data_IF_583234555996
#
_entry.id   IF_583234555996
#
_cell.length_a   1.000
_cell.length_b   1.000
_cell.length_c   1.000
_cell.angle_alpha   90.00
_cell.angle_beta   90.00
_cell.angle_gamma   90.00
#
_symmetry.space_group_name_H-M   'P 1'
#
loop_
_entity.id
_entity.type
_entity.pdbx_description
1 polymer ?
#
# COMPACT_ATOMS: atom_id res chain seq x y z
N UNK A 1 -1.75 13.79 -21.36
CA UNK A 1 -0.70 12.67 -21.05
C UNK A 1 0.79 13.06 -21.27
N UNK A 2 1.31 13.26 -20.41
CA UNK A 2 3.45 13.70 -20.44
C UNK A 2 3.80 12.20 -20.70
N UNK A 3 4.70 12.88 -21.02
CA UNK A 3 6.07 12.08 -20.90
C UNK A 3 7.13 12.42 -20.54
N UNK A 4 8.67 11.77 -19.60
CA UNK A 4 9.04 12.53 -18.98
C UNK A 4 10.26 11.51 -19.68
N UNK A 5 11.41 12.63 -19.90
CA UNK A 5 12.77 12.28 -19.91
C UNK A 5 13.68 11.63 -18.94
N UNK A 6 13.94 10.64 -18.26
CA UNK A 6 14.88 9.98 -17.73
C UNK A 6 16.34 8.90 -17.90
N UNK A 7 16.83 9.36 -17.35
CA UNK A 7 18.07 8.32 -17.53
C UNK A 7 17.74 6.71 -16.65
N UNK A 8 18.02 5.56 -17.14
CA UNK A 8 17.87 4.38 -17.10
C UNK A 8 17.81 4.42 -15.08
N UNK A 9 19.17 4.29 -14.69
CA UNK A 9 19.32 4.87 -13.39
C UNK A 9 18.46 5.62 -12.18
N UNK A 10 18.31 6.31 -13.12
CA UNK A 10 17.22 7.64 -12.10
C UNK A 10 15.63 7.17 -11.82
N UNK A 11 15.48 6.23 -12.93
CA UNK A 11 13.90 5.29 -12.85
C UNK A 11 14.02 4.37 -12.04
N UNK A 12 15.16 3.82 -11.89
CA UNK A 12 15.18 2.60 -11.40
C UNK A 12 15.24 2.82 -9.59
N UNK A 13 15.89 3.74 -9.56
CA UNK A 13 16.08 4.60 -8.19
C UNK A 13 14.47 5.90 -7.54
N UNK A 14 14.50 6.34 -8.33
CA UNK A 14 12.89 6.80 -8.21
C UNK A 14 11.61 6.02 -8.01
N UNK A 15 11.96 4.57 -8.67
CA UNK A 15 11.18 3.38 -8.21
C UNK A 15 11.26 2.96 -6.98
N UNK A 16 12.45 2.44 -6.80
CA UNK A 16 12.69 2.01 -5.10
C UNK A 16 12.40 3.43 -4.13
N UNK A 17 12.73 4.52 -4.07
CA UNK A 17 12.25 5.60 -3.37
C UNK A 17 11.03 5.78 -3.26
N UNK A 18 9.82 5.36 -4.48
CA UNK A 18 8.51 5.82 -4.26
C UNK A 18 7.66 4.92 -4.00
N UNK A 19 8.45 3.15 -3.94
CA UNK A 19 8.00 1.75 -3.54
C UNK A 19 8.29 1.96 -2.07
N UNK A 20 10.05 2.05 -1.65
CA UNK A 20 10.01 2.73 -0.13
C UNK A 20 9.37 3.51 0.54
N UNK A 21 8.85 4.50 0.41
CA UNK A 21 8.14 5.93 0.71
C UNK A 21 6.55 5.46 1.30
N UNK A 22 6.20 4.71 0.33
CA UNK A 22 4.62 4.48 0.54
C UNK A 22 4.50 2.65 1.27
N UNK A 23 5.60 2.17 0.85
CA UNK A 23 5.35 0.74 1.53
C UNK A 23 5.71 0.72 2.90
N UNK A 24 7.41 1.43 3.03
CA UNK A 24 8.21 1.24 4.17
C UNK A 24 9.14 -0.12 4.05
N UNK A 25 8.85 -0.27 2.88
CA UNK A 25 10.14 -1.53 2.56
C UNK A 25 10.44 -1.09 1.44
N UNK A 26 12.27 -1.53 1.73
CA UNK A 26 13.43 -1.43 1.20
C UNK A 26 13.76 -2.81 0.19
N UNK A 27 13.58 -2.48 -1.35
CA UNK A 27 14.06 -3.47 -1.82
C UNK A 27 15.37 -3.17 -2.60
N UNK A 28 16.14 -4.21 -3.02
CA UNK A 28 17.42 -4.49 -3.70
C UNK A 28 16.96 -4.07 -5.65
N UNK A 29 17.75 -3.95 -6.25
CA UNK A 29 17.58 -3.73 -7.45
C UNK A 29 17.03 -5.48 -8.10
N UNK A 30 17.77 -6.47 -7.89
CA UNK A 30 17.58 -7.59 -7.81
C UNK A 30 15.93 -8.20 -7.70
N UNK A 31 15.38 -8.03 -6.31
CA UNK A 31 14.49 -7.96 -5.87
C UNK A 31 13.47 -7.12 -6.39
N UNK A 32 13.77 -5.94 -7.13
CA UNK A 32 12.86 -5.21 -8.53
C UNK A 32 12.53 -6.02 -9.41
N UNK A 33 14.05 -6.74 -9.79
CA UNK A 33 14.09 -7.73 -11.37
C UNK A 33 12.99 -8.44 -11.22
N UNK A 34 12.59 -9.62 -10.42
CA UNK A 34 11.49 -10.16 -9.93
C UNK A 34 10.29 -9.74 -10.16
N UNK A 35 9.91 -8.40 -9.96
CA UNK A 35 8.46 -8.31 -9.69
C UNK A 35 8.26 -7.57 -10.79
N UNK A 36 9.00 -6.59 -11.39
CA UNK A 36 8.61 -5.69 -12.43
C UNK A 36 8.25 -6.19 -13.79
N UNK A 37 7.10 -5.50 -14.10
CA UNK A 37 6.20 -6.44 -15.06
C UNK A 37 7.22 -6.60 -16.62
N UNK A 38 7.05 -8.02 -16.89
CA UNK A 38 8.00 -8.58 -18.46
C UNK A 38 7.38 -6.73 -19.62
N UNK A 39 6.60 -6.22 -19.51
CA UNK A 39 6.06 -5.60 -20.62
C UNK A 39 7.04 -4.09 -20.14
N UNK A 40 7.65 -3.89 -19.24
CA UNK A 40 8.60 -2.62 -19.13
C UNK A 40 9.73 -3.17 -18.66
N UNK A 41 10.58 -4.36 -18.75
CA UNK A 41 11.82 -4.81 -18.94
C UNK A 41 12.83 -4.01 -19.90
N UNK A 42 12.02 -3.54 -20.74
CA UNK A 42 12.90 -2.02 -21.53
C UNK A 42 13.24 -0.88 -21.15
N UNK A 43 12.13 -0.29 -20.18
CA UNK A 43 13.04 0.81 -18.89
C UNK A 43 13.95 -0.09 -18.04
N UNK A 44 13.63 -1.35 -17.82
CA UNK A 44 14.02 -1.78 -16.34
C UNK A 44 15.98 -1.92 -16.62
N UNK A 45 15.97 -3.12 -17.66
CA UNK A 45 17.19 -3.42 -18.11
C UNK A 45 17.70 -2.53 -18.88
N UNK A 46 19.33 -2.51 -19.08
CA UNK A 46 20.60 -1.96 -19.59
C UNK A 46 20.74 -0.44 -18.92
N UNK A 47 21.72 -0.13 -20.05
CA UNK A 47 22.73 0.77 -18.96
C UNK A 47 22.46 2.08 -18.72
N UNK A 48 22.76 2.35 -16.99
CA UNK A 48 22.09 3.36 -16.35
C UNK A 48 22.26 5.16 -16.80
N UNK A 49 22.98 5.12 -17.82
CA UNK A 49 23.20 6.18 -18.40
C UNK A 49 21.99 6.28 -19.42
N UNK A 50 21.48 5.44 -20.09
CA UNK A 50 20.66 5.35 -21.17
C UNK A 50 19.38 6.40 -20.67
N UNK A 51 19.15 7.17 -21.74
CA UNK A 51 18.40 8.01 -21.39
C UNK A 51 17.03 7.29 -22.41
N UNK A 52 15.77 7.19 -21.81
CA UNK A 52 14.72 6.62 -22.17
C UNK A 52 13.51 7.80 -22.07
N UNK A 53 12.44 7.35 -22.69
CA UNK A 53 11.45 8.24 -22.48
C UNK A 53 10.44 7.20 -22.55
N UNK A 54 9.86 8.05 -21.19
CA UNK A 54 8.66 7.13 -20.50
C UNK A 54 7.09 8.10 -20.52
N UNK A 55 6.00 7.14 -20.78
CA UNK A 55 4.70 8.08 -20.32
C UNK A 55 4.53 8.17 -19.13
N UNK A 56 3.78 9.19 -18.58
CA UNK A 56 3.35 9.25 -17.47
C UNK A 56 2.74 7.73 -16.22
N UNK A 57 2.14 7.65 -17.35
CA UNK A 57 0.72 6.71 -17.26
C UNK A 57 1.84 5.08 -17.01
N UNK A 58 2.67 5.55 -18.00
CA UNK A 58 3.38 3.50 -17.78
C UNK A 58 4.37 3.88 -16.39
N UNK A 59 4.76 4.82 -15.80
CA UNK A 59 5.62 5.07 -14.56
C UNK A 59 4.45 4.75 -13.42
N UNK A 60 3.37 5.05 -13.93
CA UNK A 60 2.48 5.16 -12.78
C UNK A 60 1.82 3.43 -12.44
N UNK A 61 1.95 3.25 -13.77
CA UNK A 61 1.75 1.30 -13.80
C UNK A 61 2.91 0.73 -13.28
N UNK A 62 4.13 0.73 -13.25
CA UNK A 62 5.51 0.36 -12.73
C UNK A 62 5.36 0.72 -10.90
N UNK A 63 4.77 1.65 -10.63
CA UNK A 63 4.87 1.61 -9.07
C UNK A 63 3.89 0.93 -8.45
N UNK A 64 2.20 1.02 -9.29
CA UNK A 64 0.82 0.52 -8.58
C UNK A 64 1.22 -0.87 -8.71
N UNK A 65 2.19 -1.19 -9.63
CA UNK A 65 2.43 -3.17 -10.00
C UNK A 65 3.57 -3.37 -8.66
N UNK A 66 4.77 -2.46 -8.73
CA UNK A 66 5.63 -2.55 -7.42
C UNK A 66 5.00 -2.40 -6.46
N UNK A 67 4.12 -1.83 -5.96
CA UNK A 67 3.05 -1.40 -4.85
C UNK A 67 2.37 -3.08 -4.47
N UNK A 68 1.82 -3.25 -5.46
CA UNK A 68 0.70 -4.40 -5.57
C UNK A 68 1.90 -6.00 -4.76
N UNK A 69 2.75 -5.90 -6.09
CA UNK A 69 3.58 -7.31 -5.37
C UNK A 69 4.40 -7.34 -4.48
N UNK A 70 4.65 -6.15 -3.57
CA UNK A 70 4.89 -6.26 -2.21
C UNK A 70 3.62 -5.74 -1.22
N UNK A 71 2.75 -6.57 -1.54
CA UNK A 71 1.71 -6.31 -0.41
C UNK A 71 0.85 -5.05 -0.05
N UNK A 72 1.51 -4.04 -0.47
CA UNK A 72 1.26 -2.67 0.00
C UNK A 72 -0.55 -2.03 -0.66
N UNK A 73 -0.58 -2.42 -1.84
CA UNK A 73 -1.94 -2.13 -1.74
C UNK A 73 -2.90 -3.67 -2.73
N UNK A 74 -4.18 -3.51 -3.25
CA UNK A 74 -4.92 -4.68 -3.51
C UNK A 74 -4.99 -4.66 -4.91
N UNK A 75 -4.79 -3.93 -5.85
CA UNK A 75 -4.68 -4.32 -7.14
C UNK A 75 -3.69 -3.46 -7.67
N UNK A 76 -3.06 -3.53 -9.31
CA UNK A 76 -1.85 -3.05 -9.80
C UNK A 76 -2.86 -1.60 -10.76
N UNK A 77 -4.19 -1.67 -11.17
CA UNK A 77 -5.08 -0.93 -11.86
C UNK A 77 -4.92 0.34 -11.54
N UNK A 78 -4.27 1.22 -12.17
CA UNK A 78 -4.31 2.50 -12.39
C UNK A 78 -5.50 2.83 -12.67
N UNK A 79 -6.58 2.33 -13.09
CA UNK A 79 -7.80 3.01 -13.00
C UNK A 79 -8.26 3.75 -12.08
N UNK A 80 -9.00 5.00 -12.14
CA UNK A 80 -9.50 5.88 -11.17
C UNK A 80 -10.60 5.29 -10.41
N UNK A 81 -10.62 5.05 -9.22
CA UNK A 81 -11.63 4.01 -8.09
C UNK A 81 -13.27 4.32 -8.38
N UNK A 82 -13.69 5.26 -8.87
CA UNK A 82 -15.02 5.89 -9.62
C UNK A 82 -15.55 4.56 -10.48
N UNK A 83 -14.33 4.38 -11.21
CA UNK A 83 -15.06 3.05 -12.63
C UNK A 83 -15.15 2.24 -11.83
N UNK A 84 -14.47 1.58 -11.08
CA UNK A 84 -14.75 0.31 -10.06
C UNK A 84 -15.94 0.63 -9.41
N UNK A 85 -16.07 1.33 -8.54
CA UNK A 85 -17.28 1.53 -7.25
C UNK A 85 -18.39 2.23 -8.80
N UNK A 86 -18.59 2.38 -10.25
CA UNK A 86 -19.92 2.12 -10.97
C UNK A 86 -20.26 1.15 -10.77
N UNK A 87 -18.80 0.22 -11.49
CA UNK A 87 -19.44 -0.80 -12.02
C UNK A 87 -19.70 -1.73 -10.30
N UNK A 88 -19.48 -1.38 -9.50
CA UNK A 88 -20.10 -2.17 -8.04
C UNK A 88 -21.46 -1.47 -8.01
N UNK A 89 -21.70 -0.34 -8.49
CA UNK A 89 -23.29 0.18 -8.03
C UNK A 89 -24.79 -0.22 -8.82
N UNK A 90 -23.63 -0.04 -10.59
CA UNK A 90 -24.83 -0.06 -11.61
C UNK A 90 -26.00 -1.33 -11.81
N UNK A 91 -25.36 -2.08 -10.94
CA UNK A 91 -26.31 -3.27 -11.01
C UNK A 91 -27.64 -2.88 -10.04
N UNK A 92 -28.06 -2.36 -9.25
CA UNK A 92 -29.20 -1.32 -8.06
C UNK A 92 -29.00 0.30 -8.63
N UNK A 93 -30.51 0.40 -8.67
CA UNK A 93 -30.74 1.74 -9.09
C UNK A 93 -30.72 2.76 -8.10
N UNK A 94 -31.07 2.28 -6.89
CA UNK A 94 -31.05 3.20 -6.01
C UNK A 94 -29.23 3.71 -5.24
N UNK A 95 -28.40 2.42 -4.92
CA UNK A 95 -27.39 2.41 -4.86
C UNK A 95 -26.10 3.74 -6.07
N UNK A 96 -26.23 2.84 -6.71
CA UNK A 96 -26.36 3.69 -7.77
C UNK A 96 -26.83 5.19 -7.83
N UNK A 97 -27.97 5.46 -7.84
CA UNK A 97 -28.44 6.97 -7.20
C UNK A 97 -27.56 7.93 -6.44
N UNK A 98 -27.30 7.13 -4.90
CA UNK A 98 -26.74 7.15 -3.70
C UNK A 98 -25.36 7.54 -4.39
N UNK A 99 -24.55 6.38 -5.01
CA UNK A 99 -23.50 6.62 -5.53
C UNK A 99 -23.18 8.24 -6.40
N UNK A 100 -24.01 8.41 -7.06
CA UNK A 100 -23.54 9.70 -8.42
C UNK A 100 -23.76 10.62 -7.46
N UNK A 101 -24.71 11.08 -6.44
CA UNK A 101 -25.19 12.01 -5.89
C UNK A 101 -24.22 12.57 -5.50
N UNK A 102 -23.46 11.11 -4.02
CA UNK A 102 -22.83 11.42 -2.88
C UNK A 102 -21.02 11.57 -4.03
N UNK A 103 -20.92 10.72 -5.16
CA UNK A 103 -19.55 11.38 -5.66
C UNK A 103 -19.12 12.76 -5.93
N UNK A 104 -20.54 13.20 -6.70
CA UNK A 104 -20.09 14.45 -6.98
C UNK A 104 -20.45 15.29 -5.74
N UNK A 105 -20.92 15.32 -4.57
CA UNK A 105 -20.59 16.13 -3.25
C UNK A 105 -19.06 16.05 -2.78
N UNK A 106 -18.78 15.15 -3.29
CA UNK A 106 -17.22 14.68 -2.78
C UNK A 106 -16.19 16.07 -3.38
N UNK A 107 -16.50 15.59 -4.95
CA UNK A 107 -15.35 16.64 -5.84
C UNK A 107 -16.01 17.91 -5.28
N UNK A 108 -17.75 18.37 -5.01
CA UNK A 108 -16.85 19.72 -4.99
C UNK A 108 -16.14 19.99 -3.34
N UNK A 109 -16.45 19.47 -2.31
CA UNK A 109 -15.34 18.90 -1.00
C UNK A 109 -14.01 19.28 -1.48
N UNK A 110 -13.48 18.51 -2.39
CA UNK A 110 -12.05 18.46 -2.76
C UNK A 110 -11.76 19.57 -3.59
N UNK A 111 -12.78 20.12 -4.24
CA UNK A 111 -12.31 21.56 -5.25
C UNK A 111 -12.22 22.95 -4.25
N UNK A 112 -13.45 23.40 -3.17
CA UNK A 112 -13.44 23.94 -1.69
C UNK A 112 -12.55 23.73 -1.23
N UNK A 113 -11.60 22.74 -1.33
CA UNK A 113 -10.73 22.35 0.12
C UNK A 113 -9.55 22.78 -0.61
N UNK A 114 -9.40 22.74 -2.40
CA UNK A 114 -8.21 23.47 -2.83
C UNK A 114 -7.92 24.73 -2.78
N UNK A 115 -8.83 25.33 -3.51
CA UNK A 115 -9.31 26.81 -3.44
C UNK A 115 -9.30 27.86 -2.33
N UNK A 116 -9.60 27.01 -1.01
CA UNK A 116 -9.60 27.79 0.41
C UNK A 116 -8.12 28.53 0.36
N UNK A 117 -7.50 29.62 1.20
CA UNK A 117 -6.47 30.12 1.53
C UNK A 117 -5.85 29.68 2.69
N UNK A 118 -7.24 29.31 3.52
CA UNK A 118 -6.38 28.81 4.86
C UNK A 118 -6.21 27.26 4.89
N UNK A 119 -6.60 26.23 4.22
CA UNK A 119 -6.41 24.79 4.08
C UNK A 119 -5.17 24.79 3.66
N UNK A 120 -4.08 25.57 3.06
CA UNK A 120 -2.58 25.65 2.77
C UNK A 120 -2.05 25.55 4.03
N UNK A 121 -2.77 25.95 5.13
CA UNK A 121 -1.84 25.83 6.85
C UNK A 121 -2.04 24.21 7.08
N UNK A 122 -3.46 23.28 6.85
CA UNK A 122 -3.48 22.06 7.36
C UNK A 122 -3.28 21.13 6.02
N UNK A 123 -2.64 20.28 5.77
CA UNK A 123 -2.30 19.42 4.86
C UNK A 123 -3.41 18.51 4.91
N UNK A 124 -4.58 18.37 5.37
CA UNK A 124 -5.12 17.40 5.87
C UNK A 124 -6.98 17.79 5.16
N UNK A 125 -7.73 17.07 4.65
CA UNK A 125 -8.86 17.43 4.22
C UNK A 125 -9.75 16.11 5.60
N UNK A 126 -10.95 16.69 5.95
CA UNK A 126 -11.41 15.92 6.76
C UNK A 126 -12.77 15.39 6.06
N UNK A 127 -12.97 14.52 5.92
CA UNK A 127 -14.09 13.85 5.08
C UNK A 127 -15.37 13.28 6.02
N UNK A 128 -15.57 13.67 7.16
CA UNK A 128 -16.54 13.66 8.34
C UNK A 128 -17.88 14.29 7.92
N UNK A 129 -17.82 15.58 7.44
CA UNK A 129 -18.91 16.33 7.02
C UNK A 129 -19.94 15.38 5.71
N UNK A 130 -18.93 14.39 5.00
CA UNK A 130 -19.57 13.71 3.85
C UNK A 130 -20.62 12.58 4.27
N UNK A 131 -19.98 11.93 5.09
CA UNK A 131 -20.31 10.69 5.40
C UNK A 131 -21.25 11.06 6.43
N UNK A 132 -21.06 11.89 7.56
CA UNK A 132 -22.24 12.88 8.44
C UNK A 132 -23.81 12.34 7.36
N UNK A 133 -23.54 13.22 6.29
CA UNK A 133 -24.66 13.60 5.28
C UNK A 133 -24.97 12.94 4.60
N UNK A 134 -24.13 11.75 4.60
CA UNK A 134 -24.45 10.71 3.77
C UNK A 134 -25.22 9.84 4.32
N UNK A 135 -25.50 9.67 5.90
CA UNK A 135 -25.59 8.82 6.51
C UNK A 135 -27.23 9.40 7.42
N UNK A 136 -27.32 10.65 7.47
CA UNK A 136 -28.53 11.50 7.79
C UNK A 136 -29.79 11.22 6.16
N UNK A 137 -28.74 11.42 5.24
CA UNK A 137 -29.49 11.40 3.93
C UNK A 137 -30.45 9.74 3.59
N UNK A 138 -29.44 9.23 3.54
CA UNK A 138 -29.59 7.32 2.93
C UNK A 138 -29.42 6.54 4.12
N UNK A 139 -29.09 6.88 5.12
CA UNK A 139 -29.37 5.94 6.21
C UNK A 139 -27.77 4.75 5.98
N UNK A 140 -27.70 3.50 6.17
CA UNK A 140 -26.49 2.81 6.25
C UNK A 140 -26.13 2.57 4.90
N UNK A 141 -26.53 2.47 3.61
CA UNK A 141 -26.40 2.58 2.14
C UNK A 141 -25.78 3.80 2.09
N UNK A 142 -26.42 5.16 2.72
CA UNK A 142 -25.61 6.09 2.11
C UNK A 142 -23.96 6.38 2.89
N UNK A 143 -23.86 5.53 4.04
CA UNK A 143 -22.65 5.65 4.55
C UNK A 143 -21.65 4.53 3.97
N UNK A 144 -22.11 3.26 3.67
CA UNK A 144 -21.30 2.61 2.89
C UNK A 144 -20.51 2.79 2.02
N UNK A 145 -21.56 3.81 0.67
CA UNK A 145 -21.59 4.28 -0.58
C UNK A 145 -20.20 5.77 -0.20
N UNK A 146 -20.41 6.10 0.75
CA UNK A 146 -19.72 7.70 1.05
C UNK A 146 -18.25 6.92 1.77
N UNK A 147 -18.22 5.86 2.38
CA UNK A 147 -16.85 5.33 2.80
C UNK A 147 -16.09 4.57 1.99
N UNK A 148 -17.01 4.06 0.72
CA UNK A 148 -16.49 3.39 -0.42
C UNK A 148 -15.76 4.48 -1.38
N UNK A 149 -16.05 5.63 -1.55
CA UNK A 149 -15.97 6.77 -2.30
C UNK A 149 -14.26 7.02 -1.46
N UNK A 150 -14.64 7.26 -0.26
CA UNK A 150 -13.32 8.31 0.54
C UNK A 150 -12.25 6.87 0.38
N UNK A 151 -12.61 5.56 0.61
CA UNK A 151 -11.27 4.57 0.16
C UNK A 151 -10.69 4.75 -0.86
N UNK A 152 -11.87 4.92 -2.14
CA UNK A 152 -11.05 4.55 -3.45
C UNK A 152 -10.36 5.44 -3.37
N UNK A 153 -10.91 7.06 -3.04
CA UNK A 153 -9.63 8.55 -3.15
C UNK A 153 -8.98 7.77 -2.55
N UNK A 154 -8.64 7.46 -1.17
CA UNK A 154 -7.41 7.40 -0.12
C UNK A 154 -6.70 6.45 -1.73
N UNK A 155 -6.86 5.31 -2.01
CA UNK A 155 -6.64 4.28 -2.71
C UNK A 155 -5.60 5.06 -3.76
N UNK A 156 -6.74 5.34 -4.42
CA UNK A 156 -5.67 6.29 -5.94
C UNK A 156 -4.89 7.18 -5.51
N UNK A 157 -4.94 8.13 -4.45
CA UNK A 157 -3.70 8.79 -3.91
C UNK A 157 -2.52 8.42 -3.56
N UNK A 158 -2.87 7.26 -2.91
CA UNK A 158 -1.32 6.27 -2.07
C UNK A 158 -0.85 5.59 -3.26
N UNK A 159 -1.06 5.15 -4.57
CA UNK A 159 -0.52 4.22 -4.93
C UNK A 159 -0.01 5.63 -6.77
N UNK A 160 -0.36 6.96 -6.52
CA UNK A 160 -0.05 7.75 -7.23
C UNK A 160 1.20 8.32 -6.83
N UNK A 161 2.41 7.83 -7.63
CA UNK A 161 3.74 8.78 -7.67
C UNK A 161 4.00 10.06 -8.07
N UNK A 162 2.99 10.77 -7.99
CA UNK A 162 3.21 12.02 -8.29
C UNK A 162 2.78 13.46 -7.16
N UNK A 163 2.79 12.30 -6.28
CA UNK A 163 2.07 12.85 -4.82
C UNK A 163 2.85 12.30 -3.83
N UNK A 164 2.43 12.96 -2.74
CA UNK A 164 3.58 12.11 -1.53
C UNK A 164 2.17 12.02 -0.49
N UNK A 165 1.26 11.57 -1.11
CA UNK A 165 -0.06 10.98 0.03
C UNK A 165 0.53 9.16 0.24
N UNK A 166 0.27 9.00 1.61
CA UNK A 166 0.70 7.54 1.73
C UNK A 166 -0.07 7.17 3.09
N UNK A 167 -0.77 5.79 2.94
CA UNK A 167 -1.79 5.39 4.10
C UNK A 167 -1.14 5.78 5.59
N UNK A 168 -0.12 5.03 5.41
CA UNK A 168 0.54 4.96 7.00
C UNK A 168 2.13 5.58 6.80
N UNK A 169 2.78 6.28 7.50
CA UNK A 169 3.81 7.56 7.86
C UNK A 169 4.55 6.71 8.53
N UNK A 170 5.46 5.64 7.76
CA UNK A 170 6.50 4.87 8.22
C UNK A 170 7.50 6.05 8.96
N UNK A 171 8.57 5.63 10.41
CA UNK A 171 9.02 5.94 11.04
C UNK A 171 10.41 5.49 10.43
N UNK A 172 10.76 4.55 10.03
CA UNK A 172 11.65 4.11 9.46
C UNK A 172 11.85 3.18 7.82
N UNK A 173 12.21 2.57 7.34
CA UNK A 173 12.85 1.54 5.94
C UNK A 173 13.26 0.24 6.85
N UNK A 174 12.36 -0.26 6.19
CA UNK A 174 12.83 -1.98 6.42
C UNK A 174 13.48 -2.70 5.50
N UNK A 175 14.28 -3.08 5.03
CA UNK A 175 14.95 -4.12 4.01
C UNK A 175 14.13 -5.57 3.69
N UNK A 176 13.71 -5.82 2.72
CA UNK A 176 12.98 -6.80 2.16
C UNK A 176 13.47 -8.10 2.25
N UNK A 177 14.80 -8.13 2.18
CA UNK A 177 15.95 -9.29 2.04
C UNK A 177 15.98 -9.68 4.02
N UNK A 178 16.01 -8.96 4.79
CA UNK A 178 15.73 -9.03 6.70
C UNK A 178 14.94 -9.78 6.96
N UNK A 179 13.72 -10.09 6.07
CA UNK A 179 12.58 -11.59 6.18
C UNK A 179 13.24 -12.56 6.13
N UNK A 180 13.95 -12.24 5.03
CA UNK A 180 14.99 -13.96 4.31
C UNK A 180 15.95 -14.45 5.26
N UNK A 181 16.80 -13.42 5.98
CA UNK A 181 18.12 -13.63 6.42
C UNK A 181 18.44 -13.38 7.80
N UNK A 182 17.87 -12.43 8.35
CA UNK A 182 17.70 -11.71 9.63
C UNK A 182 17.02 -12.79 10.67
N UNK A 183 17.47 -12.54 12.13
CA UNK A 183 16.98 -13.22 12.94
C UNK A 183 16.44 -12.74 14.07
N UNK A 184 16.60 -11.06 13.54
CA UNK A 184 16.32 -9.88 14.42
C UNK A 184 14.48 -9.81 14.44
N UNK A 185 13.61 -9.65 15.32
CA UNK A 185 12.31 -9.60 15.95
C UNK A 185 12.01 -7.88 16.70
N UNK A 186 13.33 -6.96 16.14
CA UNK A 186 12.55 -5.71 16.37
C UNK A 186 11.47 -5.11 15.54
N UNK A 187 11.02 -4.73 15.87
CA UNK A 187 9.93 -4.05 15.02
C UNK A 187 9.23 -3.01 15.42
N UNK A 188 8.97 -2.06 15.18
CA UNK A 188 8.12 -0.82 15.18
C UNK A 188 6.75 -0.48 14.94
N UNK A 189 6.51 -1.86 14.05
CA UNK A 189 5.05 -1.91 13.51
C UNK A 189 4.37 -3.35 13.37
N UNK A 190 4.61 -3.41 15.31
CA UNK A 190 4.04 -5.01 15.72
C UNK A 190 4.44 -5.14 16.96
N UNK A 191 5.12 -6.41 17.55
CA UNK A 191 5.13 -6.68 18.46
C UNK A 191 6.33 -7.89 18.43
N UNK A 192 6.18 -8.69 17.52
CA UNK A 192 7.01 -10.18 17.35
C UNK A 192 7.22 -9.97 16.03
N UNK A 193 6.66 -9.33 14.72
CA UNK A 193 7.01 -9.24 13.14
C UNK A 193 6.38 -7.80 12.78
N UNK A 194 7.30 -7.22 12.02
CA UNK A 194 7.05 -5.94 11.34
C UNK A 194 6.03 -6.13 10.31
N UNK A 195 4.88 -5.24 10.41
CA UNK A 195 3.43 -5.40 9.45
C UNK A 195 3.88 -5.06 8.21
N UNK A 196 4.66 -4.79 8.11
CA UNK A 196 5.28 -5.12 6.45
C UNK A 196 6.24 -6.40 5.79
N UNK A 197 6.78 -6.70 6.44
CA UNK A 197 6.56 -8.14 6.45
C UNK A 197 5.73 -9.07 6.11
N UNK A 198 4.32 -8.81 6.82
CA UNK A 198 2.86 -9.42 6.81
C UNK A 198 2.33 -9.17 5.51
N UNK A 199 2.54 -8.05 5.37
CA UNK A 199 1.68 -7.30 3.88
C UNK A 199 2.69 -8.38 3.00
N UNK A 200 3.65 -8.41 2.98
CA UNK A 200 4.50 -9.04 1.86
C UNK A 200 4.12 -10.43 1.64
N UNK A 201 4.17 -11.08 2.94
CA UNK A 201 3.83 -12.65 2.96
C UNK A 201 2.38 -12.87 2.32
N UNK A 202 1.38 -11.84 3.24
CA UNK A 202 -0.22 -12.27 2.61
C UNK A 202 0.01 -12.12 0.80
N UNK A 203 0.45 -11.58 0.39
CA UNK A 203 1.08 -11.56 -1.27
C UNK A 203 1.58 -12.38 -1.60
N UNK A 204 2.87 -12.83 -1.37
CA UNK A 204 3.81 -13.61 -1.67
C UNK A 204 3.53 -14.83 -0.87
N UNK A 205 2.48 -15.75 -0.42
CA UNK A 205 2.88 -16.52 0.54
C UNK A 205 3.03 -18.04 -0.05
N UNK A 206 3.59 -18.08 -1.05
CA UNK A 206 4.56 -19.53 -1.24
C UNK A 206 6.40 -18.94 -0.43
N UNK A 207 6.82 -17.04 -0.02
CA UNK A 207 7.95 -17.25 0.23
C UNK A 207 7.71 -17.52 1.58
N UNK A 208 6.87 -17.71 2.12
CA UNK A 208 6.37 -18.74 3.73
C UNK A 208 7.91 -19.58 3.90
N UNK A 209 7.77 -20.59 2.85
CA UNK A 209 8.33 -21.62 3.18
C UNK A 209 10.38 -21.13 2.91
N UNK A 210 10.31 -19.92 2.61
CA UNK A 210 11.67 -19.41 2.27
C UNK A 210 12.09 -18.43 3.57
N UNK A 211 10.99 -18.28 4.98
CA UNK A 211 11.79 -17.38 5.65
C UNK A 211 12.49 -17.33 6.40
N UNK A 212 13.26 -16.67 7.26
CA UNK A 212 14.14 -16.90 8.56
C UNK A 212 13.59 -17.94 9.21
N UNK A 213 13.53 -18.66 9.93
CA UNK A 213 13.08 -19.89 10.91
C UNK A 213 12.63 -18.85 12.12
N UNK A 214 13.48 -18.23 12.58
CA UNK A 214 12.81 -17.13 13.74
C UNK A 214 12.02 -16.08 12.99
N UNK A 215 11.88 -15.61 12.33
CA UNK A 215 10.60 -14.82 11.04
C UNK A 215 9.40 -15.48 11.19
N UNK A 216 9.25 -17.11 11.43
CA UNK A 216 8.21 -17.76 11.42
C UNK A 216 7.72 -17.42 12.62
N UNK A 217 8.30 -17.95 13.68
CA UNK A 217 8.05 -17.80 14.92
C UNK A 217 7.46 -16.74 15.41
N UNK A 218 8.42 -15.21 14.90
CA UNK A 218 7.76 -13.90 15.24
C UNK A 218 6.56 -13.82 14.58
N UNK A 219 6.39 -14.31 13.29
CA UNK A 219 5.03 -14.40 12.62
C UNK A 219 3.32 -15.39 13.61
N UNK A 220 4.21 -16.55 13.98
CA UNK A 220 3.23 -17.02 14.55
C UNK A 220 2.62 -16.54 16.05
N UNK A 221 3.99 -15.78 16.98
CA UNK A 221 3.55 -15.15 17.96
C UNK A 221 2.53 -13.72 18.03
N UNK A 222 2.99 -13.22 16.85
CA UNK A 222 2.12 -11.90 16.41
C UNK A 222 0.65 -12.40 15.95
N UNK A 223 0.46 -13.31 15.63
CA UNK A 223 -1.23 -13.88 15.22
C UNK A 223 -1.60 -13.83 16.35
N UNK A 224 -1.18 -14.41 17.63
CA UNK A 224 -1.74 -14.95 18.49
C UNK A 224 -1.63 -13.42 19.66
N UNK A 225 -1.08 -12.60 19.50
CA UNK A 225 -0.77 -11.42 19.85
C UNK A 225 -2.24 -10.38 19.27
N UNK A 226 -2.46 -10.64 18.39
CA UNK A 226 -3.45 -9.60 17.68
C UNK A 226 -4.79 -10.42 18.13
N UNK A 227 -4.87 -11.97 17.92
CA UNK A 227 -5.92 -12.62 18.99
C UNK A 227 -5.99 -12.05 20.56
N UNK A 228 -4.94 -11.25 21.06
CA UNK A 228 -5.66 -10.68 22.29
C UNK A 228 -5.39 -11.68 23.28
N UNK A 229 -4.23 -12.48 23.18
CA UNK A 229 -3.59 -14.12 24.01
C UNK A 229 -2.43 -12.89 24.28
N UNK A 230 -1.38 -13.32 25.68
CA UNK A 230 -0.22 -12.61 26.30
C UNK A 230 0.45 -13.95 25.53
N UNK A 231 1.61 -13.62 24.82
CA UNK A 231 2.62 -14.39 23.96
C UNK A 231 3.64 -13.68 24.87
N UNK A 232 4.39 -15.31 24.86
CA UNK A 232 6.22 -15.10 25.06
C UNK A 232 7.08 -15.96 24.21
N UNK A 233 7.67 -15.34 23.32
CA UNK A 233 8.63 -16.03 22.62
C UNK A 233 10.06 -16.49 23.30
N UNK A 234 10.14 -17.39 22.07
CA UNK A 234 11.35 -18.37 23.04
C UNK A 234 13.03 -17.50 23.07
N UNK A 235 13.71 -18.26 23.53
CA UNK A 235 15.18 -17.13 23.70
C UNK A 235 15.31 -17.09 22.05
N UNK A 236 15.73 -18.69 21.46
CA UNK A 236 16.16 -18.97 19.93
C UNK A 236 17.37 -18.97 20.71
N UNK A 237 17.93 -19.97 19.96
CA UNK A 237 19.55 -20.75 19.19
C UNK A 237 19.38 -21.79 20.23
N UNK A 238 19.81 -23.32 19.75
CA UNK A 238 20.49 -24.39 19.99
C UNK A 238 19.87 -25.06 21.01
N UNK A 239 18.75 -26.28 20.98
CA UNK A 239 19.18 -27.54 21.27
C UNK A 239 17.65 -27.80 20.73
N UNK A 240 17.74 -28.67 19.73
CA UNK A 240 16.72 -29.22 19.20
C UNK A 240 15.68 -30.08 20.71
N UNK A 241 14.44 -29.03 20.29
CA UNK A 241 13.52 -29.59 20.86
C UNK A 241 13.28 -28.09 22.04
N UNK A 242 13.24 -27.15 22.19
CA UNK A 242 13.08 -25.90 23.17
C UNK A 242 11.71 -25.26 22.87
N UNK A 243 11.29 -24.72 23.77
CA UNK A 243 9.67 -24.04 23.40
C UNK A 243 9.46 -22.67 22.46
N UNK A 244 9.46 -22.59 21.43
CA UNK A 244 9.75 -21.44 20.40
C UNK A 244 8.26 -20.40 21.04
N UNK A 245 6.67 -20.68 21.50
CA UNK A 245 6.22 -19.27 22.03
C UNK A 245 5.30 -20.86 23.36
N UNK A 246 5.09 -19.33 24.06
CA UNK A 246 3.95 -19.74 24.79
C UNK A 246 2.96 -18.68 24.53
N UNK A 247 1.87 -18.77 24.94
CA UNK A 247 0.70 -18.38 24.91
C UNK A 247 -0.79 -18.41 25.80
N UNK A 248 -1.17 -18.23 25.90
CA UNK A 248 -2.14 -17.79 26.75
C UNK A 248 -3.44 -16.34 27.18
#
# INVERSE_FOLDING_TARGET
MGAIWVKRGDLVARTGDVVGYKSGLGLTKEEFDDIIPKEYHNYWHGENNGMLRIRSEEFEEIIAHSLYEVGNIQTPSIAPSSIRLFHKYKGNEELLYIFEELFREFIELLKSSTEAPKVLKKNTIDPSPVIIKAKEKYGLSGLIVAQDIIEGHISDNHRNPWNKIRRIKWKDTKELKGLFKDESLETLYGKFLDQRYIDYLDKNFDSLGNIHWRKFEGLTCEFFERQGYKVEIGEGRNDDGGIDARVW
#
